data_IF_867861826369
#
_entry.id   IF_867861826369
#
_cell.length_a   1.000
_cell.length_b   1.000
_cell.length_c   1.000
_cell.angle_alpha   90.00
_cell.angle_beta   90.00
_cell.angle_gamma   90.00
#
_symmetry.space_group_name_H-M   'P 1'
#
loop_
_entity.id
_entity.type
_entity.pdbx_description
1 polymer ?
#
# COMPACT_ATOMS: atom_id res chain seq x y z
N UNK A 1 -17.06 8.43 -13.16
CA UNK A 1 -16.80 6.90 -13.08
C UNK A 1 -17.00 6.78 -11.49
N UNK A 2 -17.72 5.62 -10.93
CA UNK A 2 -17.19 5.82 -9.79
C UNK A 2 -16.44 4.22 -8.73
N UNK A 3 -15.55 4.91 -7.92
CA UNK A 3 -14.51 4.37 -7.66
C UNK A 3 -14.96 3.78 -6.16
N UNK A 4 -14.69 2.50 -6.21
CA UNK A 4 -15.90 1.30 -5.28
C UNK A 4 -14.55 0.78 -4.34
N UNK A 5 -13.88 1.03 -4.00
CA UNK A 5 -13.26 0.59 -2.91
C UNK A 5 -13.48 0.57 -1.92
N UNK A 6 -14.02 -1.09 -1.32
CA UNK A 6 -14.41 -1.48 -0.01
C UNK A 6 -13.73 -0.92 1.41
N UNK A 7 -11.93 -1.65 0.72
CA UNK A 7 -10.99 -1.46 1.69
C UNK A 7 -9.69 -1.51 1.43
N UNK A 8 -8.95 -0.54 2.21
CA UNK A 8 -7.56 -0.32 2.04
C UNK A 8 -6.55 -1.37 2.60
N UNK A 9 -5.83 -1.96 2.36
CA UNK A 9 -5.26 -2.93 3.30
C UNK A 9 -3.62 -2.80 3.25
N UNK A 10 -2.71 -2.94 4.09
CA UNK A 10 -1.00 -2.97 4.04
C UNK A 10 -0.71 -3.32 5.10
N UNK A 11 0.90 -3.64 5.29
CA UNK A 11 1.17 -4.34 6.46
C UNK A 11 2.17 -3.47 7.60
N UNK A 12 1.86 -2.32 7.54
CA UNK A 12 2.00 -1.33 8.60
C UNK A 12 3.30 -0.86 8.86
N UNK A 13 4.57 -1.53 7.88
CA UNK A 13 5.47 -0.88 7.99
C UNK A 13 5.63 1.05 7.84
N UNK A 14 6.78 1.43 8.32
CA UNK A 14 6.74 3.02 7.86
C UNK A 14 6.53 3.26 6.41
N UNK A 15 6.78 4.74 6.28
CA UNK A 15 6.50 5.03 4.35
C UNK A 15 4.97 4.38 4.19
N UNK A 16 5.43 3.76 2.82
CA UNK A 16 4.16 3.71 2.00
C UNK A 16 3.11 3.47 2.48
N UNK A 17 3.34 1.88 3.49
CA UNK A 17 1.88 0.78 4.08
C UNK A 17 1.70 2.00 5.35
N UNK A 18 1.90 3.00 5.77
CA UNK A 18 1.22 3.54 7.44
C UNK A 18 0.57 4.63 6.73
N UNK A 19 1.28 5.59 5.44
CA UNK A 19 0.90 6.41 4.79
C UNK A 19 -0.94 6.31 4.08
N UNK A 20 -0.88 4.80 3.51
CA UNK A 20 -2.28 4.35 2.96
C UNK A 20 -2.66 4.13 3.97
N UNK A 21 -2.68 3.43 5.62
CA UNK A 21 -3.60 3.04 6.79
C UNK A 21 -3.79 4.80 7.03
N UNK A 22 -3.33 5.48 7.26
CA UNK A 22 -3.33 6.73 7.60
C UNK A 22 -4.70 7.74 7.11
N UNK A 23 -4.31 7.04 5.14
CA UNK A 23 -4.99 8.19 4.39
C UNK A 23 -6.71 7.28 4.15
N UNK A 24 -6.76 5.91 4.42
CA UNK A 24 -7.79 5.47 4.72
C UNK A 24 -8.62 5.45 6.20
N UNK A 25 -8.02 6.07 7.22
CA UNK A 25 -8.31 6.51 7.79
C UNK A 25 -9.51 7.97 8.17
N UNK A 26 -8.10 8.58 7.45
CA UNK A 26 -9.06 9.61 6.97
C UNK A 26 -10.36 10.26 6.27
N UNK A 27 -10.27 9.47 5.26
CA UNK A 27 -11.47 8.97 4.22
C UNK A 27 -12.65 8.30 4.63
N UNK A 28 -12.10 7.86 5.83
CA UNK A 28 -13.38 6.84 6.18
C UNK A 28 -13.77 5.52 5.47
N UNK A 29 -12.74 5.03 4.98
CA UNK A 29 -12.34 3.87 4.20
C UNK A 29 -12.17 2.53 4.64
N UNK A 30 -12.96 1.22 5.34
CA UNK A 30 -12.36 0.42 6.06
C UNK A 30 -10.78 0.68 5.71
N UNK A 31 -10.19 -0.38 6.56
CA UNK A 31 -8.83 -0.47 6.31
C UNK A 31 -8.34 -1.99 7.13
N UNK A 32 -7.14 -2.62 7.04
CA UNK A 32 -6.81 -3.62 7.46
C UNK A 32 -5.35 -3.72 6.92
N UNK A 33 -5.35 -5.48 6.90
CA UNK A 33 -4.12 -5.90 6.64
C UNK A 33 -3.29 -6.99 7.60
N UNK A 34 -2.24 -7.59 6.75
CA UNK A 34 -1.38 -8.40 7.85
C UNK A 34 -0.06 -7.78 8.07
N UNK A 35 0.35 -7.77 9.26
CA UNK A 35 1.83 -7.26 9.82
C UNK A 35 2.66 -8.30 10.31
N UNK A 36 3.96 -7.99 10.14
CA UNK A 36 4.67 -9.12 11.19
C UNK A 36 4.02 -9.33 12.70
N UNK A 37 4.59 -10.86 12.94
CA UNK A 37 4.22 -11.41 14.37
C UNK A 37 4.81 -10.55 15.59
N UNK A 38 4.32 -9.76 16.04
CA UNK A 38 4.92 -8.92 17.40
C UNK A 38 4.63 -6.97 16.81
N UNK A 39 3.77 -7.45 15.62
CA UNK A 39 3.37 -6.11 15.05
C UNK A 39 4.87 -5.35 15.48
N UNK A 40 5.87 -5.66 14.32
CA UNK A 40 7.25 -5.27 13.62
C UNK A 40 7.15 -4.69 13.15
N UNK A 41 7.53 -3.19 12.91
CA UNK A 41 7.97 -2.01 11.89
C UNK A 41 9.80 -1.94 12.10
N UNK A 42 10.07 -0.85 11.54
CA UNK A 42 11.21 -0.28 12.09
C UNK A 42 11.47 0.64 12.89
N UNK A 43 10.33 1.41 12.88
CA UNK A 43 10.55 2.51 14.35
C UNK A 43 9.89 1.98 15.88
N UNK A 44 10.02 0.46 16.06
CA UNK A 44 9.04 -0.46 17.03
C UNK A 44 7.97 -1.05 16.29
N UNK A 45 7.23 -0.77 17.64
CA UNK A 45 5.79 -1.77 17.60
C UNK A 45 4.93 -1.09 16.60
N UNK A 46 4.00 -1.60 15.25
CA UNK A 46 3.29 -0.47 14.99
C UNK A 46 1.87 -0.04 15.73
N UNK A 47 1.43 0.84 15.82
CA UNK A 47 0.34 1.50 16.35
C UNK A 47 -0.73 0.64 16.58
N UNK A 48 -1.59 0.77 17.61
CA UNK A 48 -2.60 -0.50 17.73
C UNK A 48 -3.81 0.43 17.07
N UNK A 49 -3.67 1.93 16.64
CA UNK A 49 -4.42 2.35 15.70
C UNK A 49 -5.19 1.45 14.26
N UNK A 50 -3.98 1.13 13.75
CA UNK A 50 -3.77 0.46 12.53
C UNK A 50 -4.90 -1.13 12.60
N UNK A 51 -5.50 -1.21 12.24
CA UNK A 51 -6.40 -2.93 12.30
C UNK A 51 -5.84 -3.97 11.57
N UNK A 52 -4.53 -4.14 11.92
CA UNK A 52 -3.68 -5.41 11.17
C UNK A 52 -3.81 -6.58 12.19
N UNK A 53 -4.10 -7.14 11.28
CA UNK A 53 -3.54 -9.25 11.88
C UNK A 53 -2.00 -9.50 11.99
N UNK A 54 -1.72 -10.19 12.75
CA UNK A 54 -0.09 -10.82 12.87
C UNK A 54 -0.40 -11.63 11.73
N UNK A 55 0.91 -11.53 11.10
CA UNK A 55 1.22 -13.03 10.74
C UNK A 55 1.94 -14.34 11.46
N UNK A 56 2.28 -15.20 10.98
CA UNK A 56 2.95 -16.67 12.00
C UNK A 56 4.11 -16.30 12.15
N UNK A 57 5.07 -15.77 11.33
CA UNK A 57 6.67 -14.94 11.41
C UNK A 57 6.30 -13.20 11.36
N UNK A 58 7.84 -13.41 12.12
CA UNK A 58 8.20 -11.70 11.65
C UNK A 58 8.91 -11.77 10.51
N UNK A 59 8.79 -12.17 9.66
CA UNK A 59 9.58 -11.98 8.51
C UNK A 59 8.77 -11.02 7.58
N UNK A 60 8.87 -10.23 7.01
CA UNK A 60 8.44 -9.35 6.39
C UNK A 60 7.79 -9.67 4.90
N UNK A 61 8.24 -10.85 4.29
CA UNK A 61 7.77 -11.18 2.79
C UNK A 61 6.65 -12.00 3.01
N UNK A 62 6.33 -13.05 4.10
CA UNK A 62 5.01 -13.79 4.76
C UNK A 62 4.07 -13.01 4.70
N UNK A 63 4.09 -11.28 5.57
CA UNK A 63 2.95 -10.66 5.54
C UNK A 63 2.60 -9.54 4.27
N UNK A 64 3.76 -9.80 3.37
CA UNK A 64 3.56 -9.15 1.82
C UNK A 64 3.23 -10.05 1.12
N UNK A 65 3.66 -11.14 0.95
CA UNK A 65 2.61 -11.97 -0.32
C UNK A 65 1.32 -12.43 0.40
N UNK A 66 0.78 -12.25 1.65
CA UNK A 66 -0.44 -12.43 2.19
C UNK A 66 -1.48 -11.20 1.73
N UNK A 67 -0.83 -10.26 2.14
CA UNK A 67 -1.47 -8.68 1.62
C UNK A 67 -1.74 -9.18 0.04
N UNK A 68 -0.82 -9.10 -0.71
CA UNK A 68 -1.04 -9.47 -2.17
C UNK A 68 -2.11 -10.47 -2.74
N UNK A 69 -1.70 -11.43 -2.22
CA UNK A 69 -2.57 -12.50 -2.27
C UNK A 69 -4.03 -12.16 -1.96
N UNK A 70 -4.28 -11.91 -1.11
CA UNK A 70 -5.65 -11.37 -0.20
C UNK A 70 -6.18 -9.63 -0.66
N UNK A 71 -5.59 -9.31 -1.98
CA UNK A 71 -6.28 -8.16 -2.36
C UNK A 71 -6.78 -8.19 -3.72
N UNK A 72 -7.34 -7.44 -4.15
CA UNK A 72 -7.70 -7.19 -5.55
C UNK A 72 -6.75 -6.98 -6.34
N UNK A 73 -6.22 -5.85 -5.74
CA UNK A 73 -5.03 -5.48 -6.64
C UNK A 73 -4.13 -4.85 -5.83
N UNK A 74 -2.61 -4.57 -6.39
CA UNK A 74 -1.37 -4.03 -5.20
C UNK A 74 -0.95 -2.32 -5.88
N UNK A 75 -1.59 -0.93 -5.24
CA UNK A 75 -1.12 0.23 -5.60
C UNK A 75 0.64 -0.13 -4.93
N UNK A 76 1.48 0.19 -5.74
CA UNK A 76 2.92 0.09 -5.45
C UNK A 76 3.67 1.44 -5.62
N UNK A 77 3.85 2.38 -4.77
CA UNK A 77 4.29 3.74 -4.48
C UNK A 77 5.59 3.78 -4.41
N UNK A 78 6.73 4.28 -4.89
CA UNK A 78 8.07 4.66 -4.44
C UNK A 78 8.77 5.67 -5.38
N UNK A 79 9.73 6.89 -4.43
CA UNK A 79 10.67 7.42 -4.97
C UNK A 79 11.96 6.74 -6.23
N UNK A 80 11.57 6.63 -7.17
CA UNK A 80 12.44 5.96 -8.03
C UNK A 80 12.04 4.58 -8.46
N UNK A 81 12.62 3.53 -8.83
CA UNK A 81 12.21 2.27 -9.41
C UNK A 81 12.32 1.48 -8.78
N UNK A 82 11.38 0.24 -8.83
CA UNK A 82 11.44 -0.64 -8.09
C UNK A 82 12.72 -1.48 -7.73
N UNK A 83 12.66 -1.42 -5.87
CA UNK A 83 13.74 -2.21 -5.27
C UNK A 83 13.36 -2.45 -4.15
N UNK A 84 14.29 -3.44 -3.46
CA UNK A 84 13.92 -4.28 -2.56
C UNK A 84 12.94 -4.72 -1.70
N UNK A 85 11.79 -4.74 -1.33
CA UNK A 85 10.70 -4.79 -0.85
C UNK A 85 9.64 -4.78 -1.72
N UNK A 86 9.50 -3.71 -2.42
CA UNK A 86 8.67 -2.62 -3.54
C UNK A 86 8.64 -3.87 -4.71
N UNK A 87 10.23 -4.18 -5.01
CA UNK A 87 10.02 -5.28 -5.79
C UNK A 87 9.48 -6.20 -5.87
N UNK A 88 10.09 -7.01 -4.44
CA UNK A 88 9.47 -8.62 -3.91
C UNK A 88 7.80 -8.51 -3.62
N UNK A 89 7.33 -7.36 -3.41
CA UNK A 89 5.95 -6.82 -3.70
C UNK A 89 5.13 -7.37 -5.24
N UNK A 90 5.88 -6.85 -6.25
CA UNK A 90 5.51 -7.30 -7.93
C UNK A 90 5.95 -8.36 -8.28
N UNK A 91 7.32 -8.99 -7.60
CA UNK A 91 7.05 -10.15 -8.12
C UNK A 91 6.04 -11.35 -7.22
N UNK A 92 5.78 -10.99 -5.69
CA UNK A 92 4.41 -11.60 -5.41
C UNK A 92 2.96 -10.99 -6.06
N UNK A 93 2.68 -10.11 -6.74
CA UNK A 93 1.51 -9.67 -7.34
C UNK A 93 1.21 -10.44 -9.17
N UNK A 94 2.74 -10.80 -9.38
CA UNK A 94 3.22 -11.48 -10.81
C UNK A 94 2.49 -12.77 -10.50
N UNK A 95 3.05 -13.64 -9.46
CA UNK A 95 3.51 -15.36 -8.80
C UNK A 95 1.87 -15.28 -8.97
N UNK A 96 0.88 -14.62 -8.09
CA UNK A 96 -0.58 -14.64 -7.88
C UNK A 96 -1.65 -14.34 -8.68
N UNK A 97 -0.64 -14.01 -10.19
CA UNK A 97 -1.81 -13.31 -11.11
C UNK A 97 -2.36 -12.32 -10.61
N UNK A 98 -2.00 -11.13 -9.82
CA UNK A 98 -2.95 -10.15 -8.98
C UNK A 98 -2.22 -8.43 -9.90
N UNK A 99 -3.20 -8.28 -10.51
CA UNK A 99 -2.71 -6.47 -11.32
C UNK A 99 -1.87 -5.89 -9.68
N UNK A 100 -1.48 -4.98 -10.81
CA UNK A 100 -0.62 -3.75 -9.69
C UNK A 100 -0.28 -2.68 -10.88
N UNK A 101 -0.20 -1.64 -9.88
CA UNK A 101 0.59 -0.46 -10.84
C UNK A 101 1.56 0.24 -9.75
N UNK A 102 2.21 0.31 -10.70
CA UNK A 102 3.43 1.48 -10.00
C UNK A 102 3.75 2.97 -10.42
N UNK A 103 3.45 3.75 -9.53
CA UNK A 103 3.90 4.72 -9.55
C UNK A 103 5.29 5.22 -8.70
N UNK A 104 6.30 5.93 -9.69
CA UNK A 104 7.33 6.38 -9.35
C UNK A 104 6.90 7.99 -9.30
N UNK A 105 6.75 8.41 -7.72
CA UNK A 105 6.22 9.60 -7.25
C UNK A 105 7.17 10.63 -7.62
N UNK A 106 8.51 10.52 -8.06
CA UNK A 106 9.33 11.24 -8.42
C UNK A 106 9.41 11.92 -9.95
N UNK A 107 8.80 11.10 -10.63
CA UNK A 107 8.52 11.48 -11.92
C UNK A 107 7.04 11.37 -12.59
N UNK A 108 6.38 11.64 -11.48
CA UNK A 108 4.99 12.22 -11.56
C UNK A 108 4.08 13.05 -10.92
N UNK A 109 4.03 14.08 -11.56
CA UNK A 109 2.94 15.28 -11.11
C UNK A 109 1.67 14.30 -10.14
N UNK A 110 1.24 14.98 -8.90
CA UNK A 110 0.43 14.14 -7.92
C UNK A 110 -0.62 14.26 -8.90
N UNK A 111 -1.59 15.14 -9.60
CA UNK A 111 -2.38 15.43 -10.53
C UNK A 111 -2.58 14.01 -11.62
N UNK A 112 -1.22 13.63 -12.41
CA UNK A 112 -1.19 12.79 -13.42
C UNK A 112 -1.20 11.40 -12.66
N UNK A 113 -0.40 11.10 -11.24
CA UNK A 113 -0.58 10.05 -10.62
C UNK A 113 -2.03 9.59 -10.32
N UNK A 114 -2.59 10.49 -9.55
CA UNK A 114 -4.50 10.62 -9.14
C UNK A 114 -4.97 10.04 -10.25
N UNK A 115 -4.82 10.85 -11.47
CA UNK A 115 -5.90 9.92 -12.61
C UNK A 115 -5.58 8.73 -12.80
N UNK A 116 -4.37 8.55 -12.98
CA UNK A 116 -3.72 6.85 -13.13
C UNK A 116 -3.96 6.12 -12.17
N UNK A 117 -4.37 6.27 -11.04
CA UNK A 117 -4.91 5.45 -9.93
C UNK A 117 -6.30 4.94 -9.63
N UNK A 118 -6.87 6.25 -10.42
CA UNK A 118 -8.46 5.84 -10.90
C UNK A 118 -9.10 5.36 -11.56
N UNK A 119 -8.22 5.43 -12.91
CA UNK A 119 -8.10 4.74 -14.03
C UNK A 119 -8.47 3.26 -13.83
N UNK A 120 -6.73 3.16 -13.23
CA UNK A 120 -6.42 1.64 -12.79
C UNK A 120 -7.53 0.86 -11.88
N UNK A 121 -7.92 1.41 -10.54
CA UNK A 121 -8.78 0.71 -10.03
C UNK A 121 -10.32 0.68 -10.21
N UNK A 122 -10.67 1.36 -11.92
CA UNK A 122 -11.91 1.12 -12.39
C UNK A 122 -11.75 -0.09 -13.39
N UNK A 123 -10.47 0.26 -14.01
CA UNK A 123 -10.57 -0.75 -14.94
C UNK A 123 -10.28 -2.39 -14.53
N UNK A 124 -9.68 -2.24 -13.24
CA UNK A 124 -9.62 -3.55 -12.85
C UNK A 124 -10.51 -4.24 -11.45
N UNK A 125 -11.40 -3.52 -11.28
CA UNK A 125 -12.84 -3.68 -10.47
C UNK A 125 -11.83 -3.67 -9.08
N UNK A 126 -10.98 -2.89 -9.19
CA UNK A 126 -10.74 -3.21 -7.52
C UNK A 126 -11.20 -2.54 -6.33
N UNK A 127 -11.63 -3.51 -5.71
CA UNK A 127 -12.27 -3.69 -4.37
C UNK A 127 -11.91 -3.25 -2.65
N UNK A 128 -10.44 -4.45 -3.12
CA UNK A 128 -9.93 -4.35 -1.51
C UNK A 128 -8.24 -3.82 -2.47
N UNK A 129 -7.91 -2.87 -2.33
CA UNK A 129 -6.80 -2.15 -2.71
C UNK A 129 -5.73 -2.54 -1.53
N UNK A 130 -4.62 -3.36 -1.94
CA UNK A 130 -3.83 -3.09 -1.16
C UNK A 130 -2.57 -2.25 -1.54
N UNK A 131 -1.82 -1.52 -0.51
CA UNK A 131 -1.14 -0.77 -0.87
C UNK A 131 0.89 -0.87 -0.32
N UNK A 132 1.49 -0.52 -0.86
CA UNK A 132 3.05 -0.88 -0.61
C UNK A 132 3.98 -0.09 -0.58
N UNK A 133 5.38 0.36 -0.65
CA UNK A 133 6.30 0.81 -0.83
C UNK A 133 7.57 0.77 -0.09
N UNK A 134 8.45 1.76 -0.25
CA UNK A 134 9.55 2.04 0.43
C UNK A 134 9.27 2.08 2.20
N UNK A 135 10.40 1.81 2.93
CA UNK A 135 9.83 2.51 4.55
C UNK A 135 10.26 3.21 4.34
N UNK A 136 10.49 4.63 5.48
CA UNK A 136 10.27 5.69 5.80
C UNK A 136 12.01 6.03 5.57
N UNK A 137 12.86 5.01 6.30
CA UNK A 137 14.34 5.29 6.53
C UNK A 137 14.87 5.03 4.62
N UNK A 138 14.54 4.61 3.93
CA UNK A 138 14.64 4.23 2.55
C UNK A 138 14.32 5.44 1.71
N UNK A 139 12.91 6.12 1.84
CA UNK A 139 12.20 7.07 0.94
C UNK A 139 11.55 8.00 2.11
N UNK A 140 12.35 8.77 2.59
CA UNK A 140 11.91 10.30 3.40
C UNK A 140 11.36 10.45 2.59
N UNK A 141 9.84 11.19 3.27
CA UNK A 141 8.82 11.87 2.87
C UNK A 141 7.29 11.18 2.08
N UNK A 142 7.98 9.56 1.85
CA UNK A 142 6.92 8.52 1.15
C UNK A 142 6.06 8.16 2.05
N UNK A 143 5.82 8.10 3.29
CA UNK A 143 4.45 8.44 3.91
C UNK A 143 3.54 9.37 3.54
N UNK A 144 3.92 10.97 3.23
CA UNK A 144 3.23 11.72 3.42
C UNK A 144 2.90 11.99 2.09
N UNK A 145 3.65 11.83 1.21
CA UNK A 145 3.28 11.58 -0.47
C UNK A 145 2.10 10.61 -0.51
N UNK A 146 2.06 9.26 -0.16
CA UNK A 146 0.93 8.22 -0.15
C UNK A 146 -0.09 8.38 -0.04
N UNK A 147 0.20 9.13 1.46
CA UNK A 147 -1.30 9.44 2.11
C UNK A 147 -2.25 10.95 1.33
N UNK A 148 -1.40 11.77 0.69
CA UNK A 148 -2.05 12.97 -0.19
C UNK A 148 -2.17 12.45 -1.34
N UNK A 149 -1.89 11.46 -1.95
CA UNK A 149 -1.98 11.01 -3.06
C UNK A 149 -3.54 10.15 -2.95
N UNK A 150 -3.35 9.14 -2.17
CA UNK A 150 -4.73 8.40 -1.68
C UNK A 150 -6.16 9.03 -0.80
N UNK A 151 -5.95 10.37 -0.36
CA UNK A 151 -6.91 11.25 0.10
C UNK A 151 -7.34 11.68 -1.46
N UNK A 152 -6.36 12.33 -2.04
CA UNK A 152 -7.09 12.62 -3.38
C UNK A 152 -7.39 11.99 -4.41
N UNK A 153 -8.04 10.59 -4.16
CA UNK A 153 -7.95 9.60 -5.09
C UNK A 153 -9.52 9.35 -4.51
N UNK A 154 -9.46 9.63 -3.24
CA UNK A 154 -11.12 8.82 -3.12
C UNK A 154 -11.99 10.54 -2.62
N UNK A 155 -11.19 11.79 -2.51
CA UNK A 155 -12.14 12.84 -2.79
C UNK A 155 -12.37 13.31 -3.92
#
# INVERSE_FOLDING_TARGET
MMIAVATIISGGQTGADRGALDAAIEIGIPHGGTCPKGRVAEDGTIPPKYLLKESGSKDSPERTETNVANSDGTLICTFGRLTGGSKVTAEFARKHGKPFLHLDLNAEATDYAVKCVREWLTEQDIKTLNVAGGRESESAGLHGAVKDLLTRVFR
#
